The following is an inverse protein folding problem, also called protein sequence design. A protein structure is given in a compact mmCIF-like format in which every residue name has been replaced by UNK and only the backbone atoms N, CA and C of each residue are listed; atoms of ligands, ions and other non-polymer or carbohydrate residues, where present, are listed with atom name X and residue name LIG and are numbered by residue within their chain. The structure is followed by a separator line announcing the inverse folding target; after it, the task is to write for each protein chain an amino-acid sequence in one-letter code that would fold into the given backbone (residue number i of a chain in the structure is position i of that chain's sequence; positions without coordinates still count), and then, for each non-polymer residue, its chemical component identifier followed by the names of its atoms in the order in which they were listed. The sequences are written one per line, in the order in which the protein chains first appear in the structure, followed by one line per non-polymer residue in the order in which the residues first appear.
data_IF_822168913846
#
_entry.id   IF_822168913846
#
_cell.length_a   1.000
_cell.length_b   1.000
_cell.length_c   1.000
_cell.angle_alpha   90.00
_cell.angle_beta   90.00
_cell.angle_gamma   90.00
#
_symmetry.space_group_name_H-M   'P 1'
#
loop_
_entity.id
_entity.type
_entity.pdbx_description
1 polymer ?
#
# COMPACT_ATOMS: atom_id res chain seq x y z
N UNK A 1 23.15 -4.31 19.81
CA UNK A 1 23.50 -3.75 21.07
C UNK A 1 24.44 -2.19 20.80
N UNK A 2 24.33 -1.75 21.61
CA UNK A 2 24.81 0.38 21.47
C UNK A 2 24.91 0.39 19.79
N UNK A 3 25.26 0.19 18.92
CA UNK A 3 24.84 0.84 17.15
C UNK A 3 23.56 0.79 17.08
N UNK A 4 22.18 -0.10 17.75
CA UNK A 4 21.34 -1.05 17.75
C UNK A 4 20.62 0.71 18.29
N UNK A 5 20.90 1.09 19.45
CA UNK A 5 20.32 2.24 20.18
C UNK A 5 20.74 3.88 19.95
N UNK A 6 21.73 3.99 18.85
CA UNK A 6 21.91 4.88 18.18
C UNK A 6 21.07 5.06 16.85
N UNK A 7 21.23 4.19 16.78
CA UNK A 7 20.55 3.75 15.03
C UNK A 7 19.24 3.76 15.56
N UNK A 8 18.42 3.16 16.29
CA UNK A 8 17.14 3.64 16.43
C UNK A 8 16.41 5.27 17.14
N UNK A 9 17.60 5.49 18.04
CA UNK A 9 16.96 7.19 18.54
C UNK A 9 17.39 8.20 17.25
N UNK A 10 17.89 7.82 16.00
CA UNK A 10 18.04 8.87 15.04
C UNK A 10 16.60 8.50 14.11
N UNK A 11 15.96 7.24 13.89
CA UNK A 11 15.10 6.59 13.23
C UNK A 11 13.56 7.12 13.96
N UNK A 12 13.67 7.72 15.62
CA UNK A 12 12.87 7.30 17.01
C UNK A 12 12.79 8.99 16.80
N UNK A 13 12.57 10.04 15.48
CA UNK A 13 11.96 11.45 15.22
C UNK A 13 10.59 11.08 15.53
N UNK A 14 10.85 11.71 16.51
CA UNK A 14 8.80 11.97 16.93
C UNK A 14 8.00 11.72 16.39
N UNK A 15 6.95 10.90 16.19
CA UNK A 15 6.03 10.39 16.34
C UNK A 15 5.13 10.85 17.31
N UNK A 16 5.09 12.19 17.63
CA UNK A 16 4.21 12.55 18.82
C UNK A 16 2.56 12.78 18.41
N UNK A 17 1.90 12.67 19.35
CA UNK A 17 0.60 12.44 18.98
C UNK A 17 0.04 13.06 18.75
N UNK A 18 -0.46 13.68 17.14
CA UNK A 18 -0.80 14.41 16.25
C UNK A 18 -1.89 13.65 14.89
N UNK A 19 -3.01 13.70 15.91
CA UNK A 19 -4.19 13.83 14.76
C UNK A 19 -3.71 12.69 13.35
N UNK A 20 -3.16 11.84 13.71
CA UNK A 20 -2.84 10.76 12.32
C UNK A 20 -4.30 10.72 12.27
N UNK A 21 -4.58 10.97 10.65
CA UNK A 21 -6.11 10.77 10.03
C UNK A 21 -6.01 10.80 8.90
N UNK A 22 -5.54 9.98 8.05
CA UNK A 22 -6.37 9.50 6.48
C UNK A 22 -4.85 10.66 5.70
N UNK A 23 -4.66 11.93 5.67
CA UNK A 23 -4.08 12.63 4.87
C UNK A 23 -2.47 12.42 4.96
N UNK A 24 -1.62 12.22 6.22
CA UNK A 24 -0.25 11.42 6.31
C UNK A 24 -0.17 10.17 5.43
N UNK A 25 -1.29 9.36 5.51
CA UNK A 25 -1.80 7.76 4.87
C UNK A 25 -1.70 7.61 3.42
N UNK A 26 -2.76 8.71 3.46
CA UNK A 26 -2.45 9.17 1.94
C UNK A 26 -1.61 9.20 0.94
N UNK A 27 -1.13 10.55 1.29
CA UNK A 27 0.46 11.63 0.79
C UNK A 27 1.51 10.16 0.77
N UNK A 28 1.66 9.12 2.15
CA UNK A 28 2.81 8.28 1.81
C UNK A 28 2.36 7.20 0.61
N UNK A 29 1.19 7.04 0.98
CA UNK A 29 0.46 5.40 -0.23
C UNK A 29 1.16 6.21 -1.77
N UNK A 30 0.88 7.77 -1.92
CA UNK A 30 0.95 8.31 -3.33
C UNK A 30 2.73 8.27 -3.55
N UNK A 31 3.26 8.88 -2.40
CA UNK A 31 4.68 9.08 -2.75
C UNK A 31 5.39 7.17 -2.94
N UNK A 32 4.85 6.17 -2.12
CA UNK A 32 5.11 5.08 -2.59
C UNK A 32 4.98 4.42 -3.79
N UNK A 33 3.77 4.69 -4.23
CA UNK A 33 3.53 4.44 -5.95
C UNK A 33 3.95 5.76 -7.05
N UNK A 34 4.38 7.00 -6.64
CA UNK A 34 5.11 7.64 -7.22
C UNK A 34 6.48 7.19 -7.81
N UNK A 35 7.23 6.76 -6.64
CA UNK A 35 8.33 6.35 -6.63
C UNK A 35 8.39 5.08 -7.22
N UNK A 36 7.71 3.94 -7.65
CA UNK A 36 7.36 2.88 -7.77
C UNK A 36 7.23 2.83 -9.28
N UNK A 37 6.75 3.42 -9.96
CA UNK A 37 6.28 4.05 -11.18
C UNK A 37 7.62 4.53 -11.43
N UNK A 38 8.02 5.72 -11.02
CA UNK A 38 9.25 6.42 -11.60
C UNK A 38 10.26 5.05 -11.48
N UNK A 39 10.63 4.52 -10.64
CA UNK A 39 12.20 3.46 -10.70
C UNK A 39 11.82 2.53 -11.73
N UNK A 40 10.44 2.11 -12.34
CA UNK A 40 10.21 1.15 -13.53
C UNK A 40 10.58 1.89 -14.81
N UNK A 41 10.20 3.15 -15.35
CA UNK A 41 10.33 3.80 -15.92
C UNK A 41 11.88 4.41 -16.05
N UNK A 42 12.92 4.59 -15.27
CA UNK A 42 14.08 5.20 -15.27
C UNK A 42 14.47 3.35 -15.55
N UNK A 43 14.74 2.59 -14.39
CA UNK A 43 15.06 1.30 -15.12
C UNK A 43 14.97 0.59 -15.95
N UNK A 44 13.54 0.61 -16.84
CA UNK A 44 13.36 0.30 -18.14
C UNK A 44 14.02 1.29 -19.53
N UNK A 45 14.01 2.71 -18.98
CA UNK A 45 14.81 3.11 -19.85
C UNK A 45 16.47 3.31 -20.15
N UNK A 46 17.08 2.96 -18.81
CA UNK A 46 18.41 2.60 -18.80
C UNK A 46 18.72 0.93 -19.62
N UNK A 47 18.21 0.44 -19.47
CA UNK A 47 18.12 -0.90 -20.20
C UNK A 47 17.85 -0.83 -21.62
N UNK A 48 16.90 -0.19 -22.11
CA UNK A 48 15.99 -0.28 -23.25
C UNK A 48 16.70 1.07 -23.81
N UNK A 49 17.36 2.16 -23.64
CA UNK A 49 17.90 3.49 -23.92
C UNK A 49 16.86 3.98 -24.90
N UNK A 50 15.44 3.92 -25.17
CA UNK A 50 14.63 4.43 -25.72
C UNK A 50 13.16 4.86 -25.31
N UNK A 51 13.03 6.04 -25.03
CA UNK A 51 11.98 6.61 -24.07
C UNK A 51 10.94 6.12 -24.15
N UNK A 52 10.10 5.88 -25.61
CA UNK A 52 9.13 5.36 -25.83
C UNK A 52 8.78 3.84 -25.46
N UNK A 53 9.32 3.43 -25.22
CA UNK A 53 9.60 2.06 -24.95
C UNK A 53 9.54 1.86 -22.99
N UNK A 54 10.38 2.66 -22.18
CA UNK A 54 10.45 2.56 -21.01
C UNK A 54 8.82 3.19 -20.45
N UNK A 55 8.32 4.47 -21.60
CA UNK A 55 6.98 4.71 -21.36
C UNK A 55 6.21 3.97 -21.47
N UNK A 56 6.03 2.53 -22.66
CA UNK A 56 4.88 1.53 -22.28
C UNK A 56 5.00 0.41 -21.25
N UNK A 57 6.40 0.41 -20.74
CA UNK A 57 6.76 -0.19 -19.69
C UNK A 57 5.98 0.34 -18.49
N UNK A 58 5.82 1.57 -18.30
CA UNK A 58 5.41 2.01 -16.73
C UNK A 58 3.88 2.36 -16.97
N UNK A 59 3.30 2.34 -18.22
CA UNK A 59 2.42 2.54 -18.26
C UNK A 59 1.04 1.36 -17.99
N UNK A 60 2.00 -0.03 -18.59
CA UNK A 60 1.38 -1.28 -18.43
C UNK A 60 1.51 -1.51 -17.00
N UNK A 61 2.57 -0.91 -16.29
CA UNK A 61 3.04 -1.34 -14.69
C UNK A 61 1.56 -0.82 -13.91
N UNK A 62 1.40 0.54 -14.21
CA UNK A 62 -0.03 1.17 -13.17
C UNK A 62 -0.97 0.11 -13.95
N UNK A 63 -1.32 0.63 -15.07
CA UNK A 63 -2.42 -0.45 -15.22
C UNK A 63 -2.60 -1.83 -14.92
N UNK A 64 -1.15 -2.76 -14.74
CA UNK A 64 -1.42 -3.87 -13.71
C UNK A 64 -1.72 -4.04 -12.48
N UNK A 65 -0.85 -3.02 -11.79
CA UNK A 65 -1.15 -2.17 -10.41
C UNK A 65 -2.87 -1.86 -9.90
N UNK A 66 -3.61 -1.52 -10.62
CA UNK A 66 -4.44 -0.81 -10.62
C UNK A 66 -5.61 -2.13 -10.63
N UNK A 67 -5.89 -3.15 -11.60
CA UNK A 67 -6.23 -4.02 -11.92
C UNK A 67 -5.99 -5.12 -10.50
N UNK A 68 -5.23 -5.30 -10.09
CA UNK A 68 -4.19 -6.13 -8.93
C UNK A 68 -4.87 -5.95 -8.24
N UNK A 69 -5.00 -4.60 -7.82
CA UNK A 69 -5.66 -3.81 -6.70
C UNK A 69 -7.37 -4.38 -6.17
N UNK A 70 -7.47 -3.79 -7.33
CA UNK A 70 -9.25 -3.84 -7.45
C UNK A 70 -9.47 -5.04 -7.31
N UNK A 71 -8.77 -6.86 -7.78
CA UNK A 71 -9.51 -7.95 -7.85
C UNK A 71 -8.80 -7.86 -6.31
N UNK A 72 -7.75 -7.69 -5.35
CA UNK A 72 -7.71 -7.84 -4.17
C UNK A 72 -8.84 -7.45 -2.90
N UNK A 73 -8.72 -6.34 -3.48
CA UNK A 73 -9.87 -5.12 -2.68
C UNK A 73 -11.43 -6.19 -2.91
N UNK A 74 -11.67 -6.53 -3.99
CA UNK A 74 -12.55 -7.31 -4.31
C UNK A 74 -12.72 -8.84 -3.45
N UNK A 75 -11.36 -9.43 -3.83
CA UNK A 75 -11.46 -11.04 -2.96
C UNK A 75 -11.75 -10.44 -1.44
N UNK A 76 -10.84 -9.74 -0.95
CA UNK A 76 -10.93 -9.02 1.13
C UNK A 76 -11.85 -8.92 1.03
N UNK A 77 -12.91 -8.21 0.64
CA UNK A 77 -13.98 -7.82 0.52
C UNK A 77 -14.74 -9.54 1.08
N UNK A 78 -15.00 -10.63 0.21
CA UNK A 78 -15.70 -11.68 -0.04
C UNK A 78 -15.27 -12.23 1.11
N UNK A 79 -14.33 -12.28 1.86
CA UNK A 79 -13.81 -12.73 2.90
C UNK A 79 -14.02 -12.08 4.31
N UNK A 80 -14.43 -10.63 4.17
CA UNK A 80 -14.13 -10.22 5.72
C UNK A 80 -16.00 -10.20 5.95
N UNK A 81 -16.66 -9.72 4.72
CA UNK A 81 -18.24 -10.04 5.05
C UNK A 81 -18.62 -11.09 5.90
N UNK A 82 -17.92 -12.34 5.86
CA UNK A 82 -18.80 -13.52 6.33
C UNK A 82 -18.16 -13.47 7.85
N UNK A 83 -17.07 -12.53 8.14
CA UNK A 83 -16.98 -12.79 9.67
C UNK A 83 -17.97 -12.25 10.50
N UNK A 84 -18.38 -10.49 10.01
CA UNK A 84 -19.43 -9.92 10.33
C UNK A 84 -20.54 -10.82 10.28
N UNK A 85 -21.34 -11.80 9.29
CA UNK A 85 -22.56 -12.17 10.16
C UNK A 85 -22.59 -13.19 10.83
N UNK A 86 -21.28 -13.55 11.02
CA UNK A 86 -21.02 -15.04 11.88
C UNK A 86 -21.07 -14.22 13.84
N UNK A 87 -20.28 -13.05 13.33
CA UNK A 87 -20.20 -12.19 14.61
C UNK A 87 -21.69 -11.86 15.39
N UNK A 88 -22.82 -11.30 13.76
CA UNK A 88 -24.16 -10.73 14.46
C UNK A 88 -24.91 -11.96 15.20
N UNK A 89 -24.97 -13.58 14.30
CA UNK A 89 -25.63 -14.32 14.61
C UNK A 89 -25.29 -14.76 15.98
N UNK A 90 -24.12 -15.41 16.74
CA UNK A 90 -23.14 -15.36 17.40
C UNK A 90 -23.58 -14.56 19.32
N UNK A 91 -23.83 -13.60 18.33
CA UNK A 91 -23.75 -12.00 20.06
C UNK A 91 -25.55 -12.11 20.15
N UNK A 92 -26.25 -12.52 19.42
CA UNK A 92 -27.92 -12.39 19.24
C UNK A 92 -28.71 -13.35 20.22
N UNK A 93 -28.96 -12.86 21.65
CA UNK A 93 -29.71 -13.56 22.60
C UNK A 93 -30.97 -14.12 22.58
N UNK A 94 -31.43 -13.81 21.55
CA UNK A 94 -33.14 -14.24 21.32
C UNK A 94 -33.31 -15.38 20.33
N UNK A 95 -32.39 -15.52 19.41
CA UNK A 95 -31.72 -17.14 18.89
C UNK A 95 -31.77 -17.90 19.91
N UNK A 96 -31.73 -18.28 20.92
CA UNK A 96 -31.21 -19.19 21.94
C UNK A 96 -32.43 -19.75 22.41
#
# INVERSE_FOLDING_TARGET
MLLDQYLRKAFNRKQGPNKDSKFKSIAKAFSWRFLGTLDTIVISYFITGKLKMAFSIGTIEVFSKILLYYVHERIWERFTVKKHAHELEKSNPVAA
#
